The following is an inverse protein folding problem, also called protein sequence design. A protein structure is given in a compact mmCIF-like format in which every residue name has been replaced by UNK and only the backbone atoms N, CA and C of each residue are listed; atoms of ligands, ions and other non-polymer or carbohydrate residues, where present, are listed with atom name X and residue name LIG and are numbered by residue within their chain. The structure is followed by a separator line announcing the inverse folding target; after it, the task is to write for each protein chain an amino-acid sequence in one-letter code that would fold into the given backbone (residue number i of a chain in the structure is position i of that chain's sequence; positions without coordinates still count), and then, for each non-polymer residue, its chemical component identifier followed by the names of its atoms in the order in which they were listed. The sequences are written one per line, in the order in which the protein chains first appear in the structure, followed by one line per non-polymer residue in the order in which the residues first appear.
data_IF_924475541164
#
_entry.id   IF_924475541164
#
_cell.length_a   1.000
_cell.length_b   1.000
_cell.length_c   1.000
_cell.angle_alpha   90.00
_cell.angle_beta   90.00
_cell.angle_gamma   90.00
#
_symmetry.space_group_name_H-M   'P 1'
#
loop_
_entity.id
_entity.type
_entity.pdbx_description
1 polymer ?
#
# COMPACT_ATOMS: atom_id res chain seq x y z
N UNK A 1 -25.99 73.01 9.88
CA UNK A 1 -25.21 73.11 9.82
C UNK A 1 -24.83 71.94 9.26
N UNK A 2 -23.97 71.92 8.17
CA UNK A 2 -23.60 70.78 7.33
C UNK A 2 -21.64 70.56 7.51
N UNK A 3 -21.19 69.50 7.96
CA UNK A 3 -19.96 68.72 7.79
C UNK A 3 -19.80 67.82 6.93
N UNK A 4 -19.17 67.79 5.81
CA UNK A 4 -18.28 66.97 4.99
C UNK A 4 -17.10 66.01 4.95
N UNK A 5 -16.78 65.30 5.51
CA UNK A 5 -15.31 65.01 5.52
C UNK A 5 -15.32 63.40 6.33
N UNK A 6 -14.81 62.30 6.37
CA UNK A 6 -13.84 62.00 5.18
C UNK A 6 -13.78 60.62 4.97
N UNK A 7 -13.46 59.47 4.35
CA UNK A 7 -13.38 58.20 3.84
C UNK A 7 -12.12 57.78 4.45
N UNK A 8 -11.39 57.38 5.41
CA UNK A 8 -10.56 56.82 5.98
C UNK A 8 -10.49 55.17 5.27
N UNK A 9 -10.38 55.10 4.34
CA UNK A 9 -10.12 53.22 4.35
C UNK A 9 -8.12 52.87 4.91
N UNK A 10 -8.39 52.89 5.58
CA UNK A 10 -7.02 51.58 6.93
C UNK A 10 -7.09 50.45 5.62
N UNK A 11 -6.44 50.41 4.32
CA UNK A 11 -5.75 49.68 4.31
C UNK A 11 -4.46 48.85 4.95
N UNK A 12 -4.97 47.67 5.57
CA UNK A 12 -4.03 47.23 6.58
C UNK A 12 -3.67 46.27 5.67
N UNK A 13 -2.33 46.28 4.81
CA UNK A 13 -1.54 45.70 4.03
C UNK A 13 -1.00 44.07 4.96
N UNK A 14 -1.82 43.09 4.02
CA UNK A 14 -1.49 41.44 4.62
C UNK A 14 -0.04 41.75 3.87
N UNK A 15 1.21 41.63 4.31
CA UNK A 15 2.43 41.16 4.06
C UNK A 15 2.02 39.19 4.04
N UNK A 16 1.35 38.86 3.90
CA UNK A 16 0.97 37.46 3.35
C UNK A 16 2.33 37.04 1.93
N UNK A 17 3.49 37.36 2.11
CA UNK A 17 4.63 36.88 0.98
C UNK A 17 3.82 35.35 0.63
N UNK A 18 4.44 35.16 -0.66
CA UNK A 18 3.98 33.50 -0.71
C UNK A 18 4.64 32.89 -0.25
N UNK A 19 4.30 32.09 0.78
CA UNK A 19 5.30 30.57 1.67
C UNK A 19 5.35 30.02 -0.30
N UNK A 20 6.62 30.07 -0.38
CA UNK A 20 7.19 29.05 -1.59
C UNK A 20 6.98 27.77 -1.35
N UNK A 21 6.06 27.57 -1.66
CA UNK A 21 5.56 25.87 -1.29
C UNK A 21 6.71 24.98 -1.57
N UNK A 22 7.00 24.19 -0.57
CA UNK A 22 8.21 22.91 -0.46
C UNK A 22 8.04 22.52 -1.84
N UNK A 23 9.05 22.01 -2.63
CA UNK A 23 8.82 20.98 -3.78
C UNK A 23 8.06 19.83 -3.29
N UNK A 24 7.31 19.39 -3.95
CA UNK A 24 6.38 18.04 -3.79
C UNK A 24 7.70 16.93 -4.21
N UNK A 25 7.56 16.22 -3.03
CA UNK A 25 8.65 15.09 -3.33
C UNK A 25 7.95 13.50 -3.53
N UNK A 26 8.30 12.77 -4.90
CA UNK A 26 7.75 11.61 -5.20
C UNK A 26 8.26 10.68 -4.21
N UNK A 27 7.39 9.96 -3.71
CA UNK A 27 7.66 8.75 -3.27
C UNK A 27 8.62 7.72 -3.87
N UNK A 28 9.06 6.94 -3.35
CA UNK A 28 9.86 5.55 -3.90
C UNK A 28 8.89 4.04 -3.57
N UNK A 29 9.10 3.72 -4.98
CA UNK A 29 8.31 2.48 -4.44
C UNK A 29 9.24 1.46 -3.83
N UNK A 30 8.12 -0.03 -3.13
CA UNK A 30 9.00 -0.32 -2.52
C UNK A 30 9.56 -1.45 -3.45
N UNK A 31 10.84 -2.01 -2.84
CA UNK A 31 12.08 -2.80 -4.02
C UNK A 31 11.24 -3.96 -4.37
N UNK A 32 11.43 -4.29 -5.48
CA UNK A 32 10.96 -5.76 -6.01
C UNK A 32 11.31 -7.27 -5.17
N UNK A 33 12.67 -6.68 -3.98
CA UNK A 33 13.07 -8.00 -3.31
C UNK A 33 12.38 -7.92 -2.38
N UNK A 34 11.37 -7.32 -1.62
CA UNK A 34 10.79 -7.19 -0.41
C UNK A 34 9.37 -7.61 -0.49
N UNK A 35 9.19 -8.74 -1.90
CA UNK A 35 7.90 -8.99 -1.90
C UNK A 35 8.04 -10.66 -1.52
N UNK A 36 7.41 -11.17 -0.44
CA UNK A 36 7.86 -12.51 0.30
C UNK A 36 7.49 -13.43 -0.87
N UNK A 37 8.19 -14.93 -0.93
CA UNK A 37 7.80 -15.75 -1.60
C UNK A 37 6.57 -16.40 -1.10
N UNK A 38 5.48 -17.20 -2.17
CA UNK A 38 4.55 -17.52 -1.65
C UNK A 38 5.29 -19.14 -1.67
N UNK A 39 5.00 -20.24 -0.44
CA UNK A 39 4.78 -20.72 -0.23
C UNK A 39 4.12 -21.88 -1.87
N UNK A 40 4.88 -23.45 -1.96
CA UNK A 40 4.53 -23.76 -2.96
C UNK A 40 3.30 -25.11 -2.47
N UNK A 41 2.52 -25.00 -3.64
CA UNK A 41 1.24 -25.77 -2.74
C UNK A 41 1.72 -27.40 -2.79
N UNK A 42 1.58 -28.55 -1.88
CA UNK A 42 2.12 -30.26 -2.64
C UNK A 42 1.01 -30.32 -3.84
N UNK A 43 1.56 -30.96 -4.63
CA UNK A 43 0.58 -31.72 -5.31
C UNK A 43 -0.87 -32.70 -5.35
N UNK A 44 -1.29 -32.78 -5.71
CA UNK A 44 -2.46 -33.40 -5.23
C UNK A 44 -2.19 -35.04 -6.12
N UNK A 45 -2.18 -35.92 -5.35
CA UNK A 45 -1.78 -37.33 -5.79
C UNK A 45 -2.86 -37.67 -6.28
N UNK A 46 -2.98 -38.41 -7.76
CA UNK A 46 -4.34 -39.13 -8.19
C UNK A 46 -5.03 -39.97 -8.01
N UNK A 47 -4.85 -40.79 -6.97
CA UNK A 47 -5.06 -41.71 -6.40
C UNK A 47 -5.97 -40.68 -5.49
N UNK A 48 -6.53 -39.58 -5.06
CA UNK A 48 -7.01 -39.05 -3.88
C UNK A 48 -8.68 -38.85 -4.37
N UNK A 49 -8.58 -39.11 -6.01
CA UNK A 49 -9.97 -38.90 -6.63
C UNK A 49 -10.42 -40.23 -7.46
N UNK A 50 -9.53 -41.33 -7.27
CA UNK A 50 -9.87 -42.84 -7.59
C UNK A 50 -11.31 -43.21 -6.76
N UNK A 51 -11.95 -44.08 -7.65
CA UNK A 51 -12.77 -44.31 -6.38
C UNK A 51 -11.99 -45.50 -5.58
N UNK A 52 -11.02 -46.35 -5.54
CA UNK A 52 -10.59 -47.02 -4.72
C UNK A 52 -9.74 -46.46 -3.53
N UNK A 53 -9.67 -45.41 -3.42
CA UNK A 53 -9.17 -44.48 -2.66
C UNK A 53 -7.75 -44.64 -2.85
N UNK A 54 -6.50 -43.63 -2.05
CA UNK A 54 -5.19 -43.88 -1.82
C UNK A 54 -5.10 -45.24 -1.61
N UNK A 55 -3.53 -45.62 -2.07
CA UNK A 55 -2.57 -46.39 -0.65
C UNK A 55 -1.78 -45.37 -0.02
N UNK A 56 -2.08 -46.62 1.50
CA UNK A 56 -2.13 -45.29 2.94
C UNK A 56 -0.82 -44.63 2.78
N UNK A 57 0.22 -45.74 2.28
CA UNK A 57 1.47 -44.40 2.22
C UNK A 57 1.84 -43.23 1.55
N UNK A 58 1.23 -42.80 0.28
CA UNK A 58 0.61 -42.03 -0.74
C UNK A 58 0.02 -41.33 0.15
N UNK A 59 -1.42 -41.69 0.77
CA UNK A 59 -2.40 -40.98 2.00
C UNK A 59 -1.42 -39.92 2.27
N UNK A 60 -0.78 -40.95 3.42
CA UNK A 60 0.27 -40.34 4.82
C UNK A 60 1.20 -39.33 4.00
N UNK A 61 2.03 -39.46 3.13
CA UNK A 61 2.82 -38.33 2.53
C UNK A 61 2.88 -37.57 1.77
N UNK A 62 1.42 -37.34 0.75
CA UNK A 62 0.73 -36.33 0.93
C UNK A 62 0.04 -35.41 2.03
N UNK A 63 -0.24 -36.39 3.33
CA UNK A 63 -1.02 -35.25 4.00
C UNK A 63 0.40 -34.52 5.00
N UNK A 64 1.32 -35.36 5.19
CA UNK A 64 2.58 -34.47 5.91
C UNK A 64 3.27 -32.84 5.32
N UNK A 65 3.64 -33.62 3.20
CA UNK A 65 3.29 -32.35 2.96
C UNK A 65 2.21 -31.18 3.05
N UNK A 66 0.95 -31.66 3.27
CA UNK A 66 0.21 -30.46 3.74
C UNK A 66 0.16 -29.99 4.86
N UNK A 67 0.92 -30.83 5.81
CA UNK A 67 1.31 -30.12 7.35
C UNK A 67 2.24 -29.08 7.10
N UNK A 68 3.48 -29.48 6.06
CA UNK A 68 4.60 -28.69 5.91
C UNK A 68 3.90 -27.27 5.13
N UNK A 69 3.13 -27.40 4.31
CA UNK A 69 2.85 -26.63 3.52
C UNK A 69 1.81 -25.23 4.64
N UNK A 70 0.91 -25.94 5.55
CA UNK A 70 0.22 -25.02 6.40
C UNK A 70 1.20 -24.29 7.54
N UNK A 71 2.54 -25.33 8.04
CA UNK A 71 3.19 -24.46 8.80
C UNK A 71 3.29 -23.02 7.92
N UNK A 72 4.46 -23.24 7.04
CA UNK A 72 4.68 -22.22 6.15
C UNK A 72 3.86 -21.20 5.71
N UNK A 73 2.73 -21.75 5.41
CA UNK A 73 1.87 -20.88 5.17
C UNK A 73 1.17 -19.56 6.32
N UNK A 74 1.30 -20.46 7.50
CA UNK A 74 1.04 -19.50 8.85
C UNK A 74 2.51 -18.28 8.41
N UNK A 75 3.41 -19.06 8.74
CA UNK A 75 4.58 -17.83 8.26
C UNK A 75 4.30 -16.83 7.30
N UNK A 76 4.01 -17.24 6.22
CA UNK A 76 3.68 -16.36 5.41
C UNK A 76 2.96 -15.21 5.12
N UNK A 77 1.91 -15.90 5.89
CA UNK A 77 0.95 -15.01 5.81
C UNK A 77 0.82 -13.43 6.32
N UNK A 78 1.59 -13.17 7.20
CA UNK A 78 1.72 -11.98 8.27
C UNK A 78 2.97 -11.42 7.40
N UNK A 79 4.00 -11.86 6.66
CA UNK A 79 4.81 -11.28 6.04
C UNK A 79 4.51 -10.65 4.49
N UNK A 80 3.23 -11.15 4.13
CA UNK A 80 2.43 -10.71 2.76
C UNK A 80 1.24 -9.57 2.82
N UNK A 81 0.91 -9.77 4.52
CA UNK A 81 0.24 -8.45 4.64
C UNK A 81 1.10 -7.52 5.00
N UNK A 82 2.23 -7.50 5.42
CA UNK A 82 3.25 -6.32 5.93
C UNK A 82 3.38 -5.46 4.55
N UNK A 83 3.62 -6.38 3.45
CA UNK A 83 4.26 -6.09 2.10
C UNK A 83 3.23 -5.29 1.48
N UNK A 84 2.00 -5.78 1.95
CA UNK A 84 0.47 -5.12 1.23
C UNK A 84 0.45 -3.75 1.75
N UNK A 85 0.88 -3.51 2.97
CA UNK A 85 0.54 -2.59 3.81
C UNK A 85 1.21 -1.12 3.42
N UNK A 86 2.83 -2.14 3.19
CA UNK A 86 3.76 -0.90 2.48
C UNK A 86 3.53 -0.10 0.88
N UNK A 87 2.76 -1.58 0.15
CA UNK A 87 2.17 -0.89 -0.98
C UNK A 87 1.36 -0.02 -1.13
N UNK A 88 0.06 -0.14 -0.07
CA UNK A 88 -0.71 0.84 0.01
C UNK A 88 -0.80 2.36 0.62
N UNK A 89 0.63 2.25 1.53
CA UNK A 89 1.36 3.29 2.13
C UNK A 89 2.46 4.31 0.60
N UNK A 90 3.06 3.57 -0.58
CA UNK A 90 3.49 3.92 -1.40
C UNK A 90 2.11 5.08 -2.47
N UNK A 91 1.02 3.78 -2.28
CA UNK A 91 -0.03 4.74 -3.46
C UNK A 91 -0.74 5.50 -2.78
N UNK A 92 -0.68 5.75 -1.42
CA UNK A 92 -1.29 7.07 -0.88
C UNK A 92 -0.25 7.65 -1.09
N UNK A 93 1.30 7.78 -0.88
CA UNK A 93 2.22 8.91 -0.96
C UNK A 93 1.52 9.24 -2.45
N UNK A 94 1.79 8.25 -3.50
CA UNK A 94 1.62 8.55 -4.56
C UNK A 94 0.24 9.52 -5.38
N UNK A 95 -0.55 9.29 -4.18
CA UNK A 95 -1.99 10.15 -4.39
C UNK A 95 -1.51 11.67 -3.38
N UNK A 96 -0.83 11.39 -2.74
CA UNK A 96 -0.38 12.80 -1.94
C UNK A 96 0.27 13.39 -2.65
N UNK A 97 1.57 13.02 -2.98
CA UNK A 97 2.37 13.68 -4.32
C UNK A 97 1.60 14.24 -5.45
N UNK A 98 0.66 13.69 -6.23
CA UNK A 98 -0.30 14.10 -7.10
C UNK A 98 -0.74 15.44 -6.58
N UNK A 99 -1.49 15.55 -5.55
CA UNK A 99 -2.17 16.31 -5.34
C UNK A 99 -1.62 17.64 -4.64
N UNK A 100 -0.47 17.17 -4.19
CA UNK A 100 0.66 18.54 -4.46
C UNK A 100 0.93 18.97 -5.15
N UNK A 101 1.31 18.51 -6.25
CA UNK A 101 1.38 19.07 -7.99
C UNK A 101 0.57 19.63 -8.51
N UNK A 102 -0.71 18.99 -8.38
CA UNK A 102 -2.30 19.98 -9.10
C UNK A 102 -2.15 21.49 -8.36
N UNK A 103 -1.71 21.52 -6.79
CA UNK A 103 -2.02 22.56 -6.60
C UNK A 103 -0.96 23.77 -6.76
N UNK A 104 0.66 23.60 -6.85
CA UNK A 104 1.92 23.83 -7.37
C UNK A 104 1.33 24.28 -8.72
N UNK A 105 0.39 23.68 -9.77
CA UNK A 105 0.32 24.38 -10.77
C UNK A 105 -1.46 25.43 -11.28
N UNK A 106 -1.82 25.65 -9.95
CA UNK A 106 -2.92 26.46 -9.60
C UNK A 106 -2.63 27.98 -9.98
N UNK A 107 -3.30 28.75 -10.92
CA UNK A 107 -2.92 30.02 -10.59
C UNK A 107 -3.14 30.37 -9.63
#
# INVERSE_FOLDING_TARGET
MTIRTGTIFCVIGLLGGPALAAPCTPPAPPPAEARPDKPKRPEKPACLDAKGGCPGWEAYSFNDAVKAYNAQIQTYRPLAEAYLQTLNAYVKAASDYAQCEAKALQP
#
